data_IF_560214762699
#
_entry.id   IF_560214762699
#
_cell.length_a   1.000
_cell.length_b   1.000
_cell.length_c   1.000
_cell.angle_alpha   90.00
_cell.angle_beta   90.00
_cell.angle_gamma   90.00
#
_symmetry.space_group_name_H-M   'P 1'
#
loop_
_entity.id
_entity.type
_entity.pdbx_description
1 polymer ?
#
# COMPACT_ATOMS: atom_id res chain seq x y z
N UNK A 1 6.95 -23.86 19.39
CA UNK A 1 7.75 -22.74 19.32
C UNK A 1 6.98 -21.94 20.17
N UNK A 2 7.67 -21.20 20.63
CA UNK A 2 7.60 -19.40 21.17
C UNK A 2 8.06 -18.28 19.89
N UNK A 3 6.72 -17.51 19.71
CA UNK A 3 7.38 -16.69 18.36
C UNK A 3 6.55 -14.98 19.58
N UNK A 4 7.63 -15.13 18.62
CA UNK A 4 7.44 -13.09 18.96
C UNK A 4 7.15 -12.49 17.81
N UNK A 5 6.38 -11.47 17.77
CA UNK A 5 5.57 -10.53 17.05
C UNK A 5 5.43 -9.24 17.04
N UNK A 6 6.95 -8.88 16.74
CA UNK A 6 6.43 -6.74 16.96
C UNK A 6 5.88 -6.01 15.59
N UNK A 7 4.76 -5.87 16.22
CA UNK A 7 3.96 -5.23 15.71
C UNK A 7 2.79 -5.67 14.66
N UNK A 8 1.40 -5.06 15.29
CA UNK A 8 0.41 -4.93 14.70
C UNK A 8 -0.80 -4.49 14.18
N UNK A 9 0.31 -4.88 13.01
CA UNK A 9 -0.49 -4.16 11.99
C UNK A 9 -0.77 -5.29 10.86
N UNK A 10 -1.33 -5.57 10.06
CA UNK A 10 -1.79 -6.44 8.88
C UNK A 10 -1.20 -7.25 8.79
N UNK A 11 0.23 -7.29 8.63
CA UNK A 11 1.31 -8.60 8.92
C UNK A 11 1.24 -9.31 9.72
N UNK A 12 1.47 -8.83 11.17
CA UNK A 12 1.56 -9.18 12.33
C UNK A 12 0.52 -9.77 13.05
N UNK A 13 -1.10 -8.90 12.76
CA UNK A 13 -1.69 -9.77 12.89
C UNK A 13 -2.08 -11.04 12.45
N UNK A 14 -2.18 -11.05 11.26
CA UNK A 14 -2.47 -12.02 10.16
C UNK A 14 -1.61 -13.49 9.98
N UNK A 15 -0.29 -13.21 9.93
CA UNK A 15 0.65 -13.75 10.54
C UNK A 15 0.52 -14.78 11.68
N UNK A 16 0.28 -13.98 12.83
CA UNK A 16 -0.31 -14.54 14.55
C UNK A 16 -1.49 -15.32 14.32
N UNK A 17 -2.42 -15.16 13.88
CA UNK A 17 -3.61 -15.67 13.56
C UNK A 17 -3.07 -17.34 12.42
N UNK A 18 -2.29 -16.93 11.53
CA UNK A 18 -2.04 -18.00 10.38
C UNK A 18 -1.41 -19.07 11.04
N UNK A 19 -0.13 -19.10 11.77
CA UNK A 19 0.93 -19.46 12.75
C UNK A 19 -0.16 -20.35 14.00
N UNK A 20 -1.22 -20.07 14.31
CA UNK A 20 -1.80 -20.38 15.62
C UNK A 20 -2.75 -21.26 15.05
N UNK A 21 -3.71 -21.03 13.59
CA UNK A 21 -4.12 -21.29 12.99
C UNK A 21 -4.09 -23.39 12.35
N UNK A 22 -2.95 -22.89 12.05
CA UNK A 22 -1.70 -23.92 11.13
C UNK A 22 -1.66 -24.88 12.46
N UNK A 23 -0.53 -24.44 13.82
CA UNK A 23 -0.49 -25.18 15.08
C UNK A 23 -0.81 -24.53 16.12
N UNK A 24 -2.30 -24.90 16.69
CA UNK A 24 -2.37 -24.73 17.93
C UNK A 24 -1.17 -24.80 19.23
N UNK A 25 -0.36 -25.41 18.99
CA UNK A 25 0.58 -25.70 19.68
C UNK A 25 1.98 -24.43 19.98
N UNK A 26 1.88 -23.32 19.17
CA UNK A 26 2.53 -22.26 19.00
C UNK A 26 1.72 -21.47 20.18
N UNK A 27 3.02 -20.90 20.96
CA UNK A 27 2.94 -19.81 21.74
C UNK A 27 3.09 -18.76 20.87
N UNK A 28 2.06 -17.87 20.62
CA UNK A 28 2.59 -16.37 19.72
C UNK A 28 1.98 -15.22 20.57
N UNK A 29 3.08 -14.87 20.63
CA UNK A 29 3.01 -13.17 21.11
C UNK A 29 3.07 -12.15 20.84
N UNK A 30 2.52 -11.23 20.34
CA UNK A 30 2.31 -9.67 19.31
C UNK A 30 2.22 -8.53 20.55
N UNK A 31 3.25 -7.38 20.10
CA UNK A 31 3.62 -6.56 20.78
C UNK A 31 3.42 -5.21 19.84
N UNK A 32 2.59 -4.18 20.31
CA UNK A 32 2.16 -3.20 19.39
C UNK A 32 2.41 -1.89 20.31
N UNK A 33 3.15 -1.00 19.54
CA UNK A 33 3.62 0.07 20.39
C UNK A 33 2.02 1.16 19.95
N UNK A 34 1.30 1.10 19.70
CA UNK A 34 -0.13 2.02 19.89
C UNK A 34 -1.34 1.82 20.18
N UNK A 35 -1.98 2.27 21.07
CA UNK A 35 -3.08 1.68 21.62
C UNK A 35 -3.92 0.90 20.74
N UNK A 36 -4.81 -0.02 21.11
CA UNK A 36 -5.86 -0.68 20.30
C UNK A 36 -6.57 0.65 19.57
N UNK A 37 -7.50 0.01 18.19
CA UNK A 37 -8.07 1.02 17.36
C UNK A 37 -7.48 2.26 16.83
N UNK A 38 -6.35 2.77 16.92
CA UNK A 38 -5.17 3.44 16.68
C UNK A 38 -4.72 3.18 15.34
N UNK A 39 -5.14 3.94 14.63
CA UNK A 39 -4.74 3.67 12.81
C UNK A 39 -4.32 5.10 12.16
N UNK A 40 -3.12 5.24 11.18
CA UNK A 40 -2.83 5.81 10.69
C UNK A 40 -3.09 5.91 9.02
N UNK A 41 -3.85 6.90 8.61
CA UNK A 41 -4.46 7.24 7.34
C UNK A 41 -5.64 6.77 7.54
N UNK A 42 -6.52 6.17 5.93
CA UNK A 42 -7.79 6.54 5.94
C UNK A 42 -8.08 4.96 5.28
N UNK A 43 -8.41 4.30 4.18
CA UNK A 43 -8.52 3.29 3.11
C UNK A 43 -7.39 2.89 2.48
N UNK A 44 -7.15 1.65 2.59
CA UNK A 44 -6.06 0.83 2.16
C UNK A 44 -7.14 0.50 0.17
N UNK A 45 -6.30 0.23 -0.69
CA UNK A 45 -6.70 -0.08 -1.61
C UNK A 45 -6.32 -1.42 -2.70
N UNK A 46 -6.84 -2.18 -2.97
CA UNK A 46 -6.40 -3.38 -3.99
C UNK A 46 -6.79 -3.57 -5.09
N UNK A 47 -5.86 -3.72 -6.65
CA UNK A 47 -5.92 -3.98 -7.36
C UNK A 47 -7.45 -4.70 -7.60
N UNK A 48 -7.91 -5.18 -8.53
CA UNK A 48 -8.82 -6.32 -9.09
C UNK A 48 -8.10 -7.59 -8.91
N UNK A 49 -8.31 -9.02 -7.98
CA UNK A 49 -8.05 -9.92 -7.67
C UNK A 49 -6.57 -9.94 -6.90
N UNK A 50 -6.67 -9.08 -6.34
CA UNK A 50 -5.40 -8.84 -5.66
C UNK A 50 -5.91 -9.66 -4.19
N UNK A 51 -6.69 -9.89 -3.72
CA UNK A 51 -6.99 -10.70 -3.06
C UNK A 51 -7.23 -12.02 -3.04
N UNK A 52 -7.42 -13.05 -4.39
CA UNK A 52 -7.56 -14.00 -4.48
C UNK A 52 -6.84 -15.39 -3.93
N UNK A 53 -5.32 -15.25 -3.49
CA UNK A 53 -4.99 -15.77 -2.52
C UNK A 53 -5.48 -15.93 -1.26
N UNK A 54 -6.54 -15.15 -0.96
CA UNK A 54 -6.89 -15.23 0.35
C UNK A 54 -8.47 -16.14 0.37
N UNK A 55 -8.74 -16.20 -1.27
CA UNK A 55 -10.06 -17.08 -1.21
C UNK A 55 -9.49 -18.68 -1.49
N UNK A 56 -7.97 -18.76 -1.73
CA UNK A 56 -7.79 -20.02 -1.74
C UNK A 56 -6.69 -20.59 -0.73
N UNK A 57 -6.52 -19.16 0.01
CA UNK A 57 -5.43 -20.57 1.53
C UNK A 57 -6.00 -19.76 2.71
N UNK A 58 -7.32 -19.01 2.56
CA UNK A 58 -8.07 -18.47 3.75
C UNK A 58 -9.32 -18.10 3.41
N UNK A 59 -10.09 -18.94 3.13
CA UNK A 59 -11.57 -18.40 2.46
C UNK A 59 -12.27 -17.78 3.55
N UNK A 60 -12.18 -18.42 4.82
CA UNK A 60 -13.13 -17.57 5.94
C UNK A 60 -12.43 -16.03 6.38
N UNK A 61 -11.43 -15.87 5.94
CA UNK A 61 -11.15 -14.35 6.22
C UNK A 61 -11.60 -13.41 5.14
N UNK A 62 -11.21 -14.07 3.61
CA UNK A 62 -11.78 -13.54 2.20
C UNK A 62 -13.44 -13.32 2.44
N UNK A 63 -14.20 -14.43 3.05
CA UNK A 63 -15.79 -13.90 2.73
C UNK A 63 -15.83 -13.11 4.56
N UNK A 64 -14.78 -12.68 5.19
CA UNK A 64 -15.25 -11.38 6.29
C UNK A 64 -14.71 -9.93 5.44
N UNK A 65 -13.89 -10.18 4.57
CA UNK A 65 -12.89 -9.03 3.95
C UNK A 65 -14.22 -8.82 3.18
N UNK A 66 -14.56 -9.38 1.87
CA UNK A 66 -15.12 -8.92 0.58
C UNK A 66 -16.44 -8.29 1.01
N UNK A 67 -17.55 -8.53 1.51
CA UNK A 67 -18.75 -7.97 1.92
C UNK A 67 -18.51 -6.17 2.45
N UNK A 68 -17.17 -5.98 3.15
CA UNK A 68 -16.86 -4.98 3.60
C UNK A 68 -16.23 -3.95 2.68
N UNK A 69 -15.82 -4.12 1.75
CA UNK A 69 -14.97 -3.42 0.76
C UNK A 69 -16.23 -2.87 -0.06
N UNK A 70 -15.36 -1.38 -0.77
CA UNK A 70 -15.89 -0.70 -1.81
C UNK A 70 -15.76 -1.06 -3.38
N UNK A 71 -15.89 -1.52 -4.52
CA UNK A 71 -15.47 -2.25 -5.43
C UNK A 71 -15.93 -1.03 -6.98
N UNK A 72 -14.73 -1.13 -7.36
CA UNK A 72 -14.94 -0.58 -8.88
C UNK A 72 -14.38 -1.24 -9.97
N UNK A 73 -14.90 -1.40 -11.10
CA UNK A 73 -14.76 -1.92 -12.39
C UNK A 73 -13.58 -1.10 -13.36
N UNK A 74 -13.83 0.55 -13.13
CA UNK A 74 -13.10 0.79 -13.92
C UNK A 74 -12.14 2.45 -13.07
N UNK A 75 -11.02 2.42 -13.87
CA UNK A 75 -10.53 3.63 -13.24
C UNK A 75 -10.59 5.06 -14.05
N UNK A 76 -10.23 5.62 -13.28
CA UNK A 76 -10.94 7.11 -13.80
C UNK A 76 -9.66 7.92 -14.11
N UNK A 77 -9.43 8.59 -15.04
CA UNK A 77 -7.83 9.71 -15.17
C UNK A 77 -8.77 11.32 -14.91
N UNK A 78 -8.51 12.11 -14.88
CA UNK A 78 -9.03 13.26 -14.89
C UNK A 78 -8.05 14.41 -14.73
N UNK A 79 -7.85 14.63 -15.96
CA UNK A 79 -6.32 15.56 -16.41
C UNK A 79 -6.83 16.90 -16.81
N UNK A 80 -6.46 17.70 -15.79
CA UNK A 80 -6.58 19.86 -15.94
C UNK A 80 -8.45 19.51 -16.21
N UNK A 81 -9.39 17.99 -15.59
CA UNK A 81 -11.25 18.35 -16.12
C UNK A 81 -11.28 17.45 -17.01
N UNK A 82 -10.32 17.02 -17.68
CA UNK A 82 -10.69 16.72 -19.24
C UNK A 82 -10.87 14.68 -18.76
N UNK A 83 -11.85 14.24 -18.27
CA UNK A 83 -11.98 13.25 -18.12
C UNK A 83 -11.78 11.67 -19.11
N UNK A 84 -10.77 10.95 -18.98
CA UNK A 84 -10.97 9.58 -19.31
C UNK A 84 -10.54 8.46 -18.43
N UNK A 85 -11.98 7.41 -19.27
CA UNK A 85 -11.94 6.21 -18.22
C UNK A 85 -11.30 5.19 -18.69
N UNK A 86 -10.94 3.69 -17.82
CA UNK A 86 -9.86 3.27 -18.11
C UNK A 86 -10.95 1.69 -17.49
N UNK A 87 -11.67 1.46 -18.39
CA UNK A 87 -12.74 0.41 -18.57
C UNK A 87 -11.90 -0.90 -17.71
N UNK A 88 -11.75 -2.16 -17.38
CA UNK A 88 -11.29 -3.07 -16.81
C UNK A 88 -10.43 -2.99 -15.79
N UNK A 89 -10.02 -1.99 -15.71
CA UNK A 89 -9.18 -1.40 -14.38
C UNK A 89 -9.80 -1.30 -13.15
N UNK A 90 -10.14 -2.77 -12.38
CA UNK A 90 -10.78 -2.57 -11.64
C UNK A 90 -9.87 -2.43 -10.47
N UNK A 91 -10.31 -1.90 -9.26
CA UNK A 91 -10.05 -2.39 -7.90
C UNK A 91 -10.93 -2.07 -6.45
N UNK A 92 -10.92 -2.49 -5.93
CA UNK A 92 -11.47 -2.66 -4.31
C UNK A 92 -10.66 -1.67 -3.42
N UNK A 93 -11.46 -1.26 -2.14
CA UNK A 93 -10.54 -0.84 -0.93
C UNK A 93 -11.57 -1.38 0.45
N UNK A 94 -11.12 -0.76 1.50
CA UNK A 94 -11.72 -0.72 2.74
C UNK A 94 -10.82 0.08 3.71
N UNK A 95 -11.74 0.55 4.34
CA UNK A 95 -10.61 1.62 5.51
C UNK A 95 -10.06 0.61 6.25
N UNK A 96 -8.78 1.11 6.63
CA UNK A 96 -7.81 0.66 7.24
C UNK A 96 -8.10 -0.33 8.86
N UNK A 97 -9.10 0.79 9.45
CA UNK A 97 -8.72 0.17 10.64
C UNK A 97 -9.88 -0.68 10.75
N UNK A 98 -10.81 -1.04 10.08
CA UNK A 98 -11.91 -2.09 9.66
C UNK A 98 -11.37 -3.55 9.10
N UNK A 99 -10.33 -3.01 8.27
CA UNK A 99 -9.62 -4.46 8.07
C UNK A 99 -8.32 -4.58 9.00
N UNK A 100 -8.26 -3.73 10.13
CA UNK A 100 -7.35 -4.03 11.63
C UNK A 100 -8.44 -4.81 12.54
N UNK A 101 -9.65 -4.25 12.50
CA UNK A 101 -10.44 -5.14 13.53
C UNK A 101 -11.22 -6.63 12.78
N UNK A 102 -11.03 -6.73 11.69
CA UNK A 102 -11.14 -8.18 11.08
C UNK A 102 -10.31 -9.04 11.23
N UNK A 103 -9.07 -8.24 11.09
CA UNK A 103 -7.99 -9.42 11.45
C UNK A 103 -7.43 -9.78 13.04
N UNK A 104 -7.66 -8.45 13.77
CA UNK A 104 -7.80 -9.24 15.27
C UNK A 104 -8.86 -10.07 15.56
N UNK A 105 -10.16 -9.65 15.00
CA UNK A 105 -11.16 -10.57 15.14
C UNK A 105 -10.49 -12.21 14.53
N UNK A 106 -10.24 -12.78 13.92
CA UNK A 106 -9.31 -13.53 13.17
C UNK A 106 -8.53 -14.16 14.04
N UNK A 107 -7.42 -13.45 14.76
CA UNK A 107 -6.17 -13.38 15.28
C UNK A 107 -7.21 -14.12 17.11
N UNK A 108 -8.08 -13.08 17.40
CA UNK A 108 -8.62 -13.79 18.64
C UNK A 108 -9.41 -15.15 18.88
N UNK A 109 -9.89 -15.47 17.45
CA UNK A 109 -10.48 -16.13 17.18
C UNK A 109 -9.71 -17.74 17.63
N UNK A 110 -9.07 -17.90 17.95
CA UNK A 110 -7.13 -18.67 17.38
C UNK A 110 -6.90 -18.36 19.24
N UNK A 111 -7.23 -17.90 20.05
CA UNK A 111 -6.63 -17.40 21.87
C UNK A 111 -5.91 -16.53 21.36
N UNK A 112 -5.48 -15.81 20.68
CA UNK A 112 -4.37 -14.67 20.61
C UNK A 112 -4.78 -12.94 20.65
N UNK A 113 -3.85 -12.35 21.72
CA UNK A 113 -4.53 -11.17 21.81
C UNK A 113 -3.41 -10.40 22.19
N UNK A 114 -3.02 -8.96 20.86
CA UNK A 114 -1.65 -8.15 21.03
C UNK A 114 -2.21 -7.31 22.33
N UNK A 115 -0.53 -7.34 22.79
CA UNK A 115 0.10 -6.29 23.37
C UNK A 115 0.35 -5.06 23.30
N UNK A 116 -0.99 -4.16 23.45
CA UNK A 116 -1.03 -2.91 23.09
C UNK A 116 -0.63 -1.77 23.59
N UNK A 117 0.08 -0.71 23.70
CA UNK A 117 0.51 0.55 23.77
C UNK A 117 1.92 -0.04 24.51
N UNK A 118 2.61 -0.98 23.95
CA UNK A 118 3.73 -1.70 24.25
C UNK A 118 5.47 -1.17 23.34
N UNK A 119 5.36 -0.23 23.43
CA UNK A 119 6.90 0.01 22.33
C UNK A 119 8.10 -0.41 22.77
N UNK A 120 8.65 -1.09 21.96
CA UNK A 120 9.83 -1.72 22.05
C UNK A 120 11.19 -0.76 21.45
N UNK A 121 12.29 -0.41 22.78
CA UNK A 121 13.21 0.30 22.20
C UNK A 121 14.29 -0.94 21.24
N UNK A 122 14.30 -2.54 22.83
CA UNK A 122 15.74 -3.27 21.58
C UNK A 122 14.88 -4.59 21.57
N UNK A 123 15.59 -5.71 21.39
CA UNK A 123 14.81 -6.83 21.33
C UNK A 123 15.65 -8.18 22.56
N UNK A 124 16.42 -6.95 23.87
CA UNK A 124 16.36 -7.68 24.90
C UNK A 124 15.16 -8.89 25.27
N UNK A 125 14.21 -8.63 25.41
CA UNK A 125 13.62 -9.44 26.27
C UNK A 125 12.93 -10.29 25.34
N UNK A 126 13.64 -10.89 23.86
CA UNK A 126 12.49 -12.22 23.37
C UNK A 126 14.35 -12.79 23.49
N UNK A 127 15.26 -13.27 24.28
CA UNK A 127 16.46 -13.85 24.56
C UNK A 127 16.01 -15.45 24.41
N UNK A 128 14.58 -15.65 25.15
CA UNK A 128 13.84 -16.86 25.19
C UNK A 128 13.15 -17.05 24.04
N UNK A 129 12.80 -16.57 22.93
CA UNK A 129 11.80 -17.07 21.67
C UNK A 129 12.49 -17.49 21.05
N UNK A 130 12.11 -18.75 20.41
CA UNK A 130 12.83 -19.39 19.35
C UNK A 130 12.69 -18.41 18.32
N UNK A 131 11.28 -17.19 17.66
CA UNK A 131 11.51 -17.01 15.91
C UNK A 131 11.10 -15.37 16.82
N UNK A 132 11.30 -14.80 16.28
CA UNK A 132 11.41 -12.99 16.42
C UNK A 132 10.60 -12.62 14.77
N UNK A 133 9.73 -11.95 14.65
CA UNK A 133 9.05 -11.38 13.47
C UNK A 133 9.19 -10.00 13.88
N UNK A 134 9.35 -9.46 12.51
CA UNK A 134 9.65 -8.19 12.23
C UNK A 134 8.25 -7.10 11.41
N UNK A 135 7.39 -7.03 11.63
CA UNK A 135 6.03 -6.19 11.17
C UNK A 135 5.58 -5.17 11.95
N UNK A 136 6.96 -4.77 12.43
CA UNK A 136 6.77 -2.89 12.67
C UNK A 136 6.88 -2.19 12.32
N UNK A 137 6.56 -2.67 10.41
CA UNK A 137 6.34 -1.29 9.46
C UNK A 137 8.11 -0.47 9.63
N UNK A 138 7.37 1.07 9.04
CA UNK A 138 8.65 1.45 8.26
C UNK A 138 10.01 1.88 9.11
N UNK A 139 9.61 2.10 10.27
CA UNK A 139 10.83 2.09 11.30
C UNK A 139 10.96 1.38 12.27
N UNK A 140 11.19 -0.35 11.61
CA UNK A 140 11.53 -1.49 12.47
C UNK A 140 12.69 -1.40 13.44
N UNK A 141 12.20 -1.61 14.36
CA UNK A 141 13.68 -2.04 15.50
C UNK A 141 13.87 -3.53 15.49
N UNK A 142 13.44 -4.55 14.60
CA UNK A 142 13.94 -5.44 13.99
C UNK A 142 14.82 -5.51 13.16
N UNK A 143 14.10 -4.48 11.88
CA UNK A 143 15.22 -4.25 10.98
C UNK A 143 16.78 -3.77 11.37
N UNK A 144 16.63 -2.84 12.67
CA UNK A 144 17.93 -1.99 12.73
C UNK A 144 18.78 -3.30 13.59
N UNK A 145 18.57 -4.17 13.68
CA UNK A 145 19.79 -5.22 13.92
C UNK A 145 20.79 -5.94 12.85
N UNK A 146 21.99 -6.18 13.72
CA UNK A 146 22.49 -6.81 12.81
C UNK A 146 22.21 -8.23 11.69
N UNK A 147 22.95 -7.69 10.99
CA UNK A 147 22.53 -9.20 9.49
C UNK A 147 21.70 -8.62 8.88
N UNK A 148 20.62 -7.70 8.95
CA UNK A 148 19.67 -7.61 7.20
C UNK A 148 20.05 -6.41 6.61
N UNK A 149 21.81 -6.35 6.36
CA UNK A 149 21.96 -5.58 5.43
C UNK A 149 20.76 -4.34 4.77
N UNK A 150 20.29 -3.54 5.76
CA UNK A 150 19.00 -2.79 5.16
C UNK A 150 19.64 -1.27 4.08
N UNK A 151 18.98 -1.21 3.08
CA UNK A 151 19.15 0.74 2.30
C UNK A 151 17.65 0.71 2.89
N UNK A 152 17.82 2.17 3.22
CA UNK A 152 16.62 3.05 2.74
C UNK A 152 16.88 4.31 2.16
N UNK A 153 16.12 4.36 1.40
CA UNK A 153 16.27 5.96 0.01
C UNK A 153 15.10 6.00 -0.18
N UNK A 154 15.26 8.04 -0.23
CA UNK A 154 13.67 8.04 -0.02
C UNK A 154 13.38 8.82 -1.62
N UNK A 155 12.68 8.90 -2.44
CA UNK A 155 12.26 9.18 -3.61
C UNK A 155 12.08 10.63 -3.53
N UNK A 156 11.94 11.24 -5.12
CA UNK A 156 12.01 12.61 -4.69
C UNK A 156 10.67 13.50 -4.71
N UNK A 157 9.46 12.95 -4.96
CA UNK A 157 8.14 13.47 -4.65
C UNK A 157 8.28 13.80 -3.30
N UNK A 158 6.87 14.65 -3.00
CA UNK A 158 6.10 14.83 -1.54
C UNK A 158 4.83 14.19 -1.64
N UNK A 159 4.38 13.58 -0.68
CA UNK A 159 3.25 13.25 -0.62
C UNK A 159 2.36 13.47 0.86
N UNK A 160 1.16 13.93 0.88
CA UNK A 160 0.40 13.67 1.99
C UNK A 160 -0.79 12.60 2.17
N UNK A 161 -1.26 11.88 2.93
CA UNK A 161 -2.67 11.03 3.04
C UNK A 161 -3.89 11.76 4.29
N UNK A 162 -4.61 12.25 3.08
CA UNK A 162 -5.66 13.26 3.77
C UNK A 162 -7.25 12.00 3.45
N UNK A 163 -7.68 12.45 4.03
CA UNK A 163 -9.30 11.67 3.91
C UNK A 163 -10.32 12.77 3.64
N UNK A 164 -11.47 12.37 3.39
CA UNK A 164 -12.79 13.51 2.40
C UNK A 164 -13.97 12.93 2.82
N UNK A 165 -14.90 13.51 3.23
CA UNK A 165 -15.98 13.20 3.39
C UNK A 165 -16.84 13.19 1.88
N UNK A 166 -16.52 13.60 0.83
CA UNK A 166 -16.99 13.39 -0.61
C UNK A 166 -16.73 11.75 -1.21
N UNK A 167 -18.30 11.13 -1.50
CA UNK A 167 -17.99 9.70 -1.30
C UNK A 167 -17.43 9.78 -3.48
N UNK A 168 -16.23 9.53 -3.91
CA UNK A 168 -15.94 9.20 -5.08
C UNK A 168 -16.56 7.81 -5.67
N UNK A 169 -17.39 7.91 -7.00
CA UNK A 169 -18.06 6.97 -7.73
C UNK A 169 -16.60 5.92 -8.27
N UNK A 170 -15.43 6.22 -8.32
CA UNK A 170 -14.68 5.27 -8.87
C UNK A 170 -13.48 5.41 -8.30
N UNK A 171 -12.00 4.80 -8.16
CA UNK A 171 -10.59 5.35 -8.08
C UNK A 171 -10.11 6.16 -8.97
N UNK A 172 -10.10 7.77 -8.99
CA UNK A 172 -9.60 8.60 -9.62
C UNK A 172 -8.18 9.59 -9.55
N UNK A 173 -7.50 9.37 -10.56
CA UNK A 173 -6.47 10.26 -10.59
C UNK A 173 -6.46 11.69 -11.14
N UNK A 174 -6.35 12.74 -10.60
CA UNK A 174 -6.59 13.93 -11.24
C UNK A 174 -5.82 14.81 -11.11
N UNK A 175 -5.04 15.38 -11.78
CA UNK A 175 -4.12 16.69 -12.11
C UNK A 175 -4.57 17.39 -12.33
N UNK A 176 -3.65 18.45 -11.29
CA UNK A 176 -3.52 19.89 -11.54
C UNK A 176 -2.76 20.88 -11.84
N UNK A 177 -2.74 21.73 -12.28
CA UNK A 177 -1.47 22.87 -12.30
C UNK A 177 -2.12 24.16 -11.13
N UNK A 178 -1.39 24.68 -10.71
CA UNK A 178 -1.15 25.55 -9.62
C UNK A 178 -0.02 26.48 -10.14
N UNK A 179 -0.19 27.66 -9.52
CA UNK A 179 0.53 28.80 -9.18
C UNK A 179 2.33 27.96 -9.15
N UNK A 180 2.35 27.06 -8.27
CA UNK A 180 3.59 26.70 -7.89
C UNK A 180 4.46 25.48 -8.78
N UNK A 181 3.60 24.63 -9.62
CA UNK A 181 3.62 23.58 -10.43
C UNK A 181 2.62 22.40 -10.48
N UNK A 182 2.70 21.42 -10.50
CA UNK A 182 1.76 20.41 -10.49
C UNK A 182 1.07 19.23 -9.44
N UNK A 183 0.48 19.12 -9.48
CA UNK A 183 -0.15 18.36 -7.86
C UNK A 183 -1.03 17.31 -8.41
N UNK A 184 -0.85 15.64 -8.12
CA UNK A 184 -1.67 15.27 -8.26
C UNK A 184 -2.53 14.71 -7.54
N UNK A 185 -3.53 14.01 -7.23
CA UNK A 185 -4.62 13.70 -5.66
C UNK A 185 -5.04 12.14 -6.84
N UNK A 186 -4.61 11.32 -5.55
CA UNK A 186 -5.17 9.66 -5.73
C UNK A 186 -6.61 9.62 -4.99
N UNK A 187 -7.68 9.37 -5.66
CA UNK A 187 -9.40 9.55 -4.81
C UNK A 187 -10.03 8.21 -4.58
N UNK A 188 -10.71 7.78 -3.80
CA UNK A 188 -11.30 6.78 -4.21
C UNK A 188 -12.13 6.73 -2.54
N UNK A 189 -13.37 6.21 -2.27
CA UNK A 189 -13.97 5.78 -1.36
C UNK A 189 -13.99 4.81 -0.48
N UNK A 190 -13.67 4.79 0.87
CA UNK A 190 -13.34 3.47 1.24
C UNK A 190 -14.40 2.72 2.13
N UNK A 191 -15.79 3.82 2.30
CA UNK A 191 -16.74 3.56 2.82
C UNK A 191 -17.83 4.30 1.94
N UNK A 192 -19.18 4.17 2.51
CA UNK A 192 -20.43 5.21 1.83
C UNK A 192 -19.90 6.62 2.58
N UNK A 193 -19.32 6.94 3.37
CA UNK A 193 -19.41 8.56 4.03
C UNK A 193 -17.75 8.85 4.01
N UNK A 194 -16.88 7.92 3.31
CA UNK A 194 -15.83 8.88 3.69
C UNK A 194 -14.53 8.20 2.24
N UNK A 195 -14.05 9.29 1.78
CA UNK A 195 -12.77 8.62 1.02
C UNK A 195 -11.63 9.17 1.11
N UNK A 196 -10.58 8.20 1.10
CA UNK A 196 -9.02 8.26 0.55
C UNK A 196 -8.53 9.89 -0.80
N UNK A 197 -8.35 10.62 0.13
CA UNK A 197 -7.46 11.80 -0.58
C UNK A 197 -5.96 11.97 -0.68
N UNK A 198 -4.98 10.86 -1.61
CA UNK A 198 -3.57 11.40 -1.40
C UNK A 198 -3.48 12.52 -2.15
N UNK A 199 -2.62 13.40 -1.78
CA UNK A 199 -1.87 14.42 -2.54
C UNK A 199 -0.38 14.17 -3.08
N UNK A 200 -0.15 14.55 -4.01
CA UNK A 200 1.21 14.33 -4.29
C UNK A 200 1.88 15.29 -5.09
N UNK A 201 2.93 15.75 -5.02
CA UNK A 201 3.54 16.76 -5.86
C UNK A 201 5.05 16.57 -6.05
N UNK A 202 5.77 17.08 -6.79
CA UNK A 202 7.12 16.83 -7.16
C UNK A 202 8.04 17.79 -6.36
N UNK A 203 9.52 17.65 -6.41
CA UNK A 203 10.75 18.53 -5.33
C UNK A 203 10.40 19.60 -5.96
N UNK A 204 10.42 20.12 -7.27
CA UNK A 204 10.67 21.64 -8.20
C UNK A 204 8.87 22.40 -7.22
N UNK A 205 7.97 21.59 -7.33
CA UNK A 205 7.01 22.44 -6.78
C UNK A 205 6.96 22.46 -5.43
N UNK A 206 6.85 21.36 -4.47
CA UNK A 206 7.29 21.07 -3.15
C UNK A 206 8.14 22.59 -2.56
N UNK A 207 9.52 22.70 -3.50
CA UNK A 207 9.98 23.78 -3.37
C UNK A 207 9.88 25.60 -3.30
N UNK A 208 9.26 25.16 -4.58
CA UNK A 208 8.32 26.60 -4.79
C UNK A 208 7.32 26.94 -4.05
N UNK A 209 6.37 26.02 -3.62
CA UNK A 209 5.00 26.25 -2.92
C UNK A 209 5.06 26.68 -1.47
N UNK A 210 6.76 26.71 -0.83
CA UNK A 210 7.19 26.85 0.43
C UNK A 210 6.39 26.08 1.74
N UNK A 211 5.57 25.11 1.14
CA UNK A 211 5.02 23.99 2.33
C UNK A 211 5.63 23.38 3.19
N UNK A 212 6.97 23.81 3.38
CA UNK A 212 7.77 23.71 4.19
C UNK A 212 8.02 24.38 5.31
N UNK A 213 7.41 25.60 5.41
CA UNK A 213 7.38 26.79 5.49
C UNK A 213 6.47 27.22 6.33
N UNK A 214 5.24 26.90 6.13
CA UNK A 214 3.69 27.18 6.58
C UNK A 214 3.50 25.47 7.28
N UNK A 215 2.33 26.00 8.23
CA UNK A 215 1.66 25.47 9.31
C UNK A 215 0.62 23.89 8.21
N UNK A 216 0.15 22.85 8.90
CA UNK A 216 -0.65 22.33 8.56
C UNK A 216 -1.25 22.46 7.40
N UNK A 217 -2.13 23.19 8.55
CA UNK A 217 -3.97 24.11 8.16
C UNK A 217 -3.80 24.64 7.04
N UNK A 218 -2.32 25.79 6.77
CA UNK A 218 -2.65 26.16 5.18
C UNK A 218 -2.06 25.07 4.62
N UNK A 219 -1.42 24.14 4.41
CA UNK A 219 -1.10 23.43 3.29
C UNK A 219 -2.48 22.57 3.20
N UNK A 220 -3.79 22.34 3.76
CA UNK A 220 -4.77 21.90 3.44
C UNK A 220 -5.23 22.63 2.73
N UNK A 221 -5.10 24.30 3.51
CA UNK A 221 -6.37 25.14 2.40
C UNK A 221 -5.56 25.52 0.99
N UNK A 222 -4.30 25.35 0.89
CA UNK A 222 -3.72 25.27 -0.32
C UNK A 222 -4.13 24.30 -1.19
N UNK A 223 -4.29 22.60 -0.56
CA UNK A 223 -4.41 21.72 -1.58
C UNK A 223 -6.27 21.88 -1.76
N UNK A 224 -7.08 22.32 -0.35
CA UNK A 224 -8.34 22.68 -0.84
C UNK A 224 -8.30 23.77 -2.22
N UNK A 225 -7.79 24.42 -2.47
CA UNK A 225 -7.73 25.25 -3.32
C UNK A 225 -7.43 24.84 -4.60
N UNK A 226 -6.54 24.26 -5.01
CA UNK A 226 -5.84 23.06 -5.97
C UNK A 226 -7.06 22.00 -6.46
N UNK A 227 -7.27 21.96 -5.69
CA UNK A 227 -8.80 20.54 -6.01
C UNK A 227 -9.71 20.86 -5.76
N UNK A 228 -10.36 22.41 -5.33
CA UNK A 228 -11.62 22.20 -5.49
C UNK A 228 -12.49 22.00 -6.25
N UNK A 229 -12.93 21.93 -7.54
CA UNK A 229 -13.73 21.41 -8.36
C UNK A 229 -13.50 19.73 -8.59
N UNK A 230 -12.40 19.56 -7.58
CA UNK A 230 -12.47 17.70 -7.64
C UNK A 230 -13.46 17.67 -6.01
N UNK A 231 -13.17 18.12 -5.01
CA UNK A 231 -13.62 18.34 -3.67
C UNK A 231 -14.92 18.86 -3.29
N UNK A 232 -16.05 19.68 -4.76
CA UNK A 232 -16.77 20.55 -4.53
C UNK A 232 -17.33 20.93 -3.06
N UNK A 233 -16.37 21.29 -2.22
CA UNK A 233 -17.00 22.46 -1.24
C UNK A 233 -16.25 21.39 0.08
N UNK A 234 -16.35 19.99 -0.35
CA UNK A 234 -16.17 18.72 1.15
C UNK A 234 -14.50 19.12 1.22
N UNK A 235 -14.34 19.20 2.58
CA UNK A 235 -13.22 19.57 3.72
C UNK A 235 -12.05 18.30 3.31
N UNK A 236 -10.85 18.84 3.39
CA UNK A 236 -9.71 17.82 3.57
C UNK A 236 -9.47 17.30 5.04
N UNK A 237 -9.77 16.04 5.57
CA UNK A 237 -9.42 15.66 6.82
C UNK A 237 -7.93 15.31 6.87
N UNK A 238 -7.44 15.49 8.64
CA UNK A 238 -6.14 14.76 8.78
C UNK A 238 -6.46 13.46 9.41
N UNK A 239 -5.88 12.64 9.39
CA UNK A 239 -5.56 11.41 10.53
C UNK A 239 -3.77 11.19 10.53
N UNK A 240 -3.39 12.30 11.61
CA UNK A 240 -1.56 12.15 11.36
C UNK A 240 -0.57 12.15 10.37
N UNK A 241 -1.46 13.20 9.06
CA UNK A 241 -1.41 13.54 7.66
C UNK A 241 -0.35 14.34 7.43
N UNK A 242 1.03 13.87 7.75
CA UNK A 242 2.19 14.25 7.57
C UNK A 242 2.63 14.59 6.02
N UNK A 243 3.08 16.05 5.59
CA UNK A 243 4.04 15.80 4.26
C UNK A 243 4.86 15.07 4.27
N UNK A 244 5.39 13.89 3.22
CA UNK A 244 6.98 13.35 3.49
C UNK A 244 7.27 13.01 2.15
N UNK A 245 8.53 12.43 2.12
CA UNK A 245 9.08 11.91 0.50
C UNK A 245 8.64 10.09 0.91
N UNK A 246 8.44 9.14 0.25
CA UNK A 246 8.08 7.84 0.45
C UNK A 246 9.37 7.66 0.32
N UNK A 247 9.58 6.36 1.28
CA UNK A 247 10.78 5.67 1.65
C UNK A 247 11.04 4.41 0.94
N UNK A 248 11.55 3.78 0.31
CA UNK A 248 12.27 2.60 -0.49
C UNK A 248 13.16 2.15 0.25
N UNK A 249 12.62 1.18 1.05
CA UNK A 249 13.47 -0.01 1.88
C UNK A 249 13.69 -1.57 1.03
N UNK A 250 15.02 -1.40 1.43
CA UNK A 250 15.55 -3.06 0.80
C UNK A 250 16.36 -3.69 1.72
N UNK A 251 16.08 -4.85 2.00
CA UNK A 251 17.03 -5.87 2.60
C UNK A 251 17.78 -6.75 2.00
N UNK A 252 19.16 -6.91 2.51
CA UNK A 252 19.85 -8.42 1.52
C UNK A 252 19.22 -9.31 1.75
N UNK A 253 19.19 -9.79 3.67
CA UNK A 253 18.98 -10.77 4.42
C UNK A 253 17.40 -10.54 4.51
N UNK A 254 16.50 -10.96 4.28
CA UNK A 254 15.15 -11.38 5.24
C UNK A 254 15.06 -11.66 6.05
N UNK A 255 16.02 -12.65 6.51
CA UNK A 255 16.20 -13.35 8.58
C UNK A 255 17.45 -13.26 8.53
N UNK A 256 18.08 -13.51 10.19
CA UNK A 256 19.18 -13.57 10.65
C UNK A 256 19.20 -14.11 11.48
N UNK A 257 19.71 -15.16 12.08
CA UNK A 257 19.79 -16.03 13.18
C UNK A 257 18.12 -16.78 13.07
N UNK A 258 17.52 -16.38 14.32
CA UNK A 258 16.25 -16.56 14.80
C UNK A 258 15.28 -15.53 14.36
N UNK A 259 15.51 -14.25 13.23
CA UNK A 259 14.95 -12.94 12.90
C UNK A 259 14.88 -13.39 11.46
N UNK A 260 13.28 -12.54 11.59
CA UNK A 260 12.69 -12.61 10.02
C UNK A 260 12.15 -11.28 10.14
N UNK A 261 11.88 -10.78 8.89
CA UNK A 261 11.35 -9.48 8.19
C UNK A 261 10.17 -9.51 7.45
N UNK A 262 8.80 -9.39 7.64
CA UNK A 262 7.68 -9.05 6.77
C UNK A 262 7.02 -7.76 6.30
N UNK A 263 6.65 -7.28 5.71
CA UNK A 263 5.42 -6.10 5.38
C UNK A 263 6.54 -4.91 4.89
N UNK A 264 6.15 -4.20 5.49
CA UNK A 264 7.46 -2.56 5.56
C UNK A 264 8.24 -2.56 6.59
N UNK A 265 8.29 -3.74 7.49
CA UNK A 265 9.61 -3.80 7.76
C UNK A 265 10.91 -4.19 6.87
N UNK A 266 10.46 -5.22 6.14
CA UNK A 266 11.21 -6.15 4.87
C UNK A 266 11.13 -5.03 3.57
N UNK A 267 9.78 -4.71 3.17
CA UNK A 267 10.04 -4.04 1.95
C UNK A 267 9.09 -2.88 1.62
N UNK A 268 9.08 -1.98 0.76
CA UNK A 268 7.99 -0.87 0.68
C UNK A 268 7.48 -0.86 -0.93
N UNK A 269 6.23 -1.13 -1.19
CA UNK A 269 5.96 -0.74 -2.77
C UNK A 269 5.00 0.97 -2.40
N UNK A 270 5.86 1.53 -3.47
CA UNK A 270 4.96 2.94 -3.50
C UNK A 270 3.43 2.66 -3.78
N UNK A 271 2.64 3.35 -3.61
CA UNK A 271 1.14 3.51 -3.11
C UNK A 271 0.74 3.50 -4.42
N UNK A 272 0.90 3.85 -5.36
CA UNK A 272 0.76 4.07 -7.06
C UNK A 272 0.54 3.32 -7.44
N UNK A 273 0.66 1.48 -6.77
CA UNK A 273 -0.01 0.44 -7.66
C UNK A 273 -0.58 -0.04 -6.72
N UNK A 274 -1.33 0.50 -5.47
CA UNK A 274 -1.93 -0.47 -4.81
C UNK A 274 -1.72 -1.84 -3.69
N UNK A 275 -0.86 -2.15 -3.98
CA UNK A 275 -0.57 -3.30 -3.63
C UNK A 275 0.57 -3.73 -2.34
N UNK A 276 0.59 -2.48 -1.42
CA UNK A 276 1.47 -2.43 -0.06
C UNK A 276 0.92 -3.50 0.86
N UNK A 277 -0.23 -3.25 1.27
CA UNK A 277 -1.09 -3.99 2.14
C UNK A 277 -1.45 -5.91 1.56
N UNK A 278 -1.70 -6.10 0.72
CA UNK A 278 -0.91 -7.08 -0.22
C UNK A 278 -0.35 -7.49 0.04
N UNK A 279 0.89 -7.00 -0.27
CA UNK A 279 2.12 -7.95 -0.45
C UNK A 279 2.22 -8.37 0.96
N UNK A 280 2.34 -7.40 2.43
CA UNK A 280 1.97 -7.65 3.31
C UNK A 280 1.21 -9.07 4.49
N UNK A 281 0.31 -9.23 3.64
CA UNK A 281 -0.38 -10.26 3.96
C UNK A 281 0.03 -11.67 3.03
N UNK A 282 0.52 -11.21 1.98
CA UNK A 282 1.09 -12.58 1.06
C UNK A 282 2.54 -12.88 1.79
N UNK A 283 3.21 -12.45 2.16
CA UNK A 283 4.72 -12.30 3.09
C UNK A 283 4.18 -13.23 4.22
N UNK A 284 3.28 -12.69 5.24
CA UNK A 284 2.52 -13.45 6.54
C UNK A 284 2.12 -14.84 5.86
N UNK A 285 1.53 -14.96 5.37
CA UNK A 285 0.86 -16.52 4.53
C UNK A 285 2.21 -17.09 4.25
N UNK A 286 2.94 -16.70 3.23
CA UNK A 286 4.42 -17.48 2.66
C UNK A 286 5.45 -17.58 3.95
N UNK A 287 5.51 -17.57 4.65
CA UNK A 287 5.92 -17.30 6.19
C UNK A 287 5.07 -18.60 6.85
N UNK A 288 4.32 -18.45 7.43
CA UNK A 288 3.29 -19.56 7.72
C UNK A 288 3.30 -20.79 7.30
N UNK A 289 3.69 -21.16 5.48
CA UNK A 289 3.38 -21.70 4.59
C UNK A 289 5.15 -22.82 4.89
N UNK A 290 5.98 -21.85 4.57
CA UNK A 290 7.52 -22.55 5.36
C UNK A 290 7.64 -23.07 6.69
N UNK A 291 6.86 -22.41 7.61
CA UNK A 291 6.82 -22.91 9.08
C UNK A 291 6.30 -24.45 9.30
N UNK A 292 5.21 -24.45 8.63
CA UNK A 292 4.11 -25.37 8.54
C UNK A 292 4.82 -26.62 7.91
N UNK A 293 5.41 -26.13 6.59
CA UNK A 293 5.73 -27.84 6.15
C UNK A 293 7.01 -27.89 6.81
N UNK A 294 8.05 -26.94 7.01
CA UNK A 294 9.78 -27.51 7.91
C UNK A 294 9.22 -27.93 9.13
N UNK A 295 8.03 -27.62 9.76
CA UNK A 295 7.90 -27.99 11.28
C UNK A 295 8.99 -27.16 12.39
N UNK A 296 10.24 -28.22 12.99
CA UNK A 296 10.95 -27.57 13.86
C UNK A 296 11.92 -27.03 13.36
N UNK A 297 12.08 -27.51 12.21
CA UNK A 297 13.33 -27.16 11.53
C UNK A 297 13.09 -25.51 11.32
N UNK A 298 13.49 -24.64 11.72
CA UNK A 298 13.07 -22.98 11.54
C UNK A 298 13.79 -22.47 10.36
N UNK A 299 15.37 -22.67 10.01
CA UNK A 299 16.51 -22.37 9.35
C UNK A 299 15.90 -22.76 7.86
N UNK A 300 15.30 -24.31 7.81
CA UNK A 300 14.75 -24.49 6.57
C UNK A 300 13.75 -23.63 6.05
N UNK A 301 12.89 -23.20 6.96
CA UNK A 301 11.98 -22.95 6.48
C UNK A 301 12.16 -21.30 6.49
N UNK A 302 12.82 -20.69 7.30
CA UNK A 302 13.33 -19.17 6.29
C UNK A 302 13.79 -19.06 5.54
N UNK A 303 15.19 -19.97 5.05
CA UNK A 303 15.36 -20.09 3.74
C UNK A 303 14.31 -20.58 2.65
N UNK A 304 13.27 -21.54 3.26
CA UNK A 304 12.56 -21.69 2.25
C UNK A 304 11.33 -20.20 1.30
N UNK A 305 11.35 -19.58 2.95
CA UNK A 305 10.23 -18.41 2.74
C UNK A 305 11.33 -17.46 1.93
N UNK A 306 12.62 -17.02 1.83
CA UNK A 306 13.29 -16.04 0.97
C UNK A 306 13.07 -16.07 -0.30
N UNK A 307 13.48 -18.12 -0.33
CA UNK A 307 13.69 -18.11 -1.73
C UNK A 307 12.36 -18.31 -2.33
N UNK A 308 11.63 -18.20 -1.92
CA UNK A 308 10.01 -19.07 -2.79
C UNK A 308 9.47 -17.39 -3.14
N UNK A 309 9.77 -16.72 -1.87
CA UNK A 309 8.58 -15.23 -1.94
C UNK A 309 9.79 -14.15 -2.50
N UNK A 310 10.94 -14.19 -2.34
CA UNK A 310 11.68 -12.51 -3.34
C UNK A 310 11.24 -12.81 -4.66
N UNK A 311 11.44 -13.70 -5.31
CA UNK A 311 11.49 -13.62 -6.79
C UNK A 311 10.13 -13.19 -7.42
N UNK A 312 9.09 -13.26 -6.60
CA UNK A 312 8.03 -12.55 -7.20
C UNK A 312 7.31 -11.41 -6.14
N UNK A 313 7.89 -11.11 -4.83
CA UNK A 313 8.02 -9.39 -4.36
C UNK A 313 8.78 -8.74 -4.92
N UNK A 314 10.23 -9.20 -5.79
CA UNK A 314 11.14 -8.34 -6.52
C UNK A 314 9.99 -7.72 -7.89
N UNK A 315 9.68 -8.78 -8.28
CA UNK A 315 8.71 -8.28 -9.58
C UNK A 315 8.11 -7.06 -9.17
N UNK A 316 6.75 -7.29 -8.24
CA UNK A 316 6.32 -6.19 -7.87
C UNK A 316 6.99 -4.75 -7.43
N UNK A 317 7.68 -4.89 -6.75
CA UNK A 317 8.84 -3.87 -5.77
C UNK A 317 8.83 -3.46 -7.28
N UNK A 318 9.67 -3.66 -8.28
CA UNK A 318 10.04 -3.21 -9.28
C UNK A 318 9.13 -2.44 -10.14
N UNK A 319 8.06 -3.27 -10.40
CA UNK A 319 6.81 -2.40 -10.94
C UNK A 319 6.42 -0.87 -9.96
N UNK A 320 5.95 -0.87 -8.86
CA UNK A 320 6.13 0.13 -8.11
C UNK A 320 7.40 1.18 -8.25
N UNK A 321 8.34 0.87 -8.77
CA UNK A 321 9.75 2.14 -8.81
C UNK A 321 9.37 2.59 -10.08
N UNK A 322 9.13 1.63 -11.10
CA UNK A 322 8.65 2.58 -12.07
C UNK A 322 7.53 2.92 -12.08
N UNK A 323 6.59 2.62 -11.79
CA UNK A 323 5.60 3.50 -11.70
C UNK A 323 5.75 4.79 -10.78
N UNK A 324 6.18 4.33 -9.63
CA UNK A 324 6.73 6.05 -8.97
C UNK A 324 7.65 6.62 -9.99
N UNK A 325 8.69 6.52 -10.74
CA UNK A 325 9.55 7.06 -11.59
C UNK A 325 8.76 8.19 -12.48
N UNK A 326 7.64 7.29 -13.20
CA UNK A 326 6.45 7.97 -13.64
C UNK A 326 6.13 9.28 -12.76
N UNK A 327 5.34 9.06 -11.50
CA UNK A 327 4.83 10.16 -10.99
C UNK A 327 5.85 11.37 -10.66
N UNK A 328 7.43 10.74 -10.62
CA UNK A 328 8.22 11.58 -10.40
C UNK A 328 8.11 12.49 -11.61
N UNK A 329 7.82 12.54 -12.91
CA UNK A 329 7.84 13.13 -13.66
C UNK A 329 6.51 13.44 -14.37
N UNK A 330 5.46 13.37 -13.75
CA UNK A 330 4.13 13.27 -13.79
C UNK A 330 3.89 14.85 -14.49
N UNK A 331 4.44 15.97 -14.19
CA UNK A 331 4.32 17.61 -14.69
C UNK A 331 4.51 17.12 -16.10
N UNK A 332 5.63 16.64 -16.35
CA UNK A 332 5.88 16.62 -18.50
C UNK A 332 5.20 15.64 -18.80
N UNK A 333 4.25 14.40 -18.44
CA UNK A 333 3.18 13.84 -18.78
C UNK A 333 1.98 14.52 -19.32
N UNK A 334 1.38 15.41 -18.00
CA UNK A 334 0.44 16.45 -17.91
C UNK A 334 0.24 17.50 -19.27
N UNK A 335 1.20 17.61 -20.00
CA UNK A 335 1.88 18.11 -21.27
C UNK A 335 0.98 17.63 -22.50
N UNK A 336 1.28 16.08 -22.57
CA UNK A 336 0.79 15.39 -23.39
C UNK A 336 -1.01 15.58 -23.88
N UNK A 337 -1.25 15.63 -24.97
CA UNK A 337 -2.83 15.29 -25.03
C UNK A 337 -3.30 14.24 -24.41
N UNK A 338 -4.96 13.81 -23.72
CA UNK A 338 -5.41 13.57 -22.72
C UNK A 338 -5.79 11.99 -23.12
N UNK A 339 -5.73 11.39 -24.08
CA UNK A 339 -5.20 10.16 -24.49
C UNK A 339 -4.09 9.61 -24.62
N UNK A 340 -3.19 10.33 -24.91
CA UNK A 340 -1.89 10.21 -24.91
C UNK A 340 -1.32 9.80 -23.55
N UNK A 341 -1.69 10.92 -22.70
CA UNK A 341 -1.25 11.07 -20.97
C UNK A 341 -2.17 9.13 -20.27
N UNK A 342 -3.55 9.44 -20.77
CA UNK A 342 -3.84 7.94 -20.41
C UNK A 342 -3.09 6.46 -20.92
N UNK A 343 -2.44 6.39 -22.02
CA UNK A 343 -1.64 5.48 -22.52
C UNK A 343 -0.11 5.52 -21.74
N UNK A 344 0.25 6.55 -21.96
CA UNK A 344 1.64 6.45 -20.67
C UNK A 344 1.18 6.71 -19.69
N UNK A 345 0.07 6.87 -18.74
CA UNK A 345 -0.34 6.23 -17.65
C UNK A 345 -0.34 4.63 -17.50
N UNK A 346 -1.28 4.26 -18.45
CA UNK A 346 -1.32 2.71 -18.43
C UNK A 346 -0.03 1.94 -18.09
N UNK A 347 1.13 2.61 -19.39
CA UNK A 347 1.87 1.15 -19.52
C UNK A 347 3.08 1.88 -18.48
N UNK A 348 2.87 2.79 -17.25
CA UNK A 348 4.02 3.49 -16.29
C UNK A 348 4.85 2.08 -15.43
N UNK A 349 3.88 1.21 -15.27
CA UNK A 349 4.29 0.10 -14.45
C UNK A 349 4.86 -0.73 -15.56
N UNK A 350 5.18 -0.97 -16.81
CA UNK A 350 5.67 -1.71 -17.27
C UNK A 350 5.17 -3.18 -17.41
N UNK A 351 4.28 -3.21 -17.07
CA UNK A 351 2.91 -4.54 -16.90
C UNK A 351 1.75 -4.73 -18.39
N UNK A 352 1.84 -3.33 -18.64
CA UNK A 352 0.60 -3.67 -19.78
C UNK A 352 1.21 -2.66 -21.42
N UNK A 353 1.15 -4.06 -21.74
CA UNK A 353 1.41 -3.48 -23.54
C UNK A 353 0.69 -3.25 -24.28
N UNK A 354 0.49 -2.87 -25.43
CA UNK A 354 -0.76 -2.91 -26.34
C UNK A 354 -1.78 -3.53 -26.38
N UNK A 355 -0.84 -4.97 -26.61
CA UNK A 355 -1.88 -6.42 -26.70
C UNK A 355 -2.31 -6.78 -25.28
N UNK A 356 -1.88 -6.55 -24.44
CA UNK A 356 -2.63 -6.75 -23.39
C UNK A 356 -3.53 -5.59 -22.40
N UNK A 357 -3.43 -4.36 -23.18
CA UNK A 357 -4.65 -2.99 -23.23
C UNK A 357 -5.79 -3.43 -23.71
N UNK A 358 -5.78 -4.33 -25.09
CA UNK A 358 -6.70 -4.36 -25.75
C UNK A 358 -7.59 -5.64 -25.23
N UNK A 359 -6.97 -6.27 -24.09
CA UNK A 359 -7.89 -7.28 -23.50
C UNK A 359 -8.46 -6.60 -22.33
N UNK A 360 -7.73 -5.97 -21.71
CA UNK A 360 -8.12 -5.51 -20.39
C UNK A 360 -9.19 -4.40 -20.50
N UNK A 361 -8.71 -3.18 -21.30
CA UNK A 361 -9.36 -2.36 -21.58
C UNK A 361 -9.78 -1.93 -23.01
N UNK A 362 -10.83 -2.69 -23.40
CA UNK A 362 -11.20 -2.70 -24.72
C UNK A 362 -11.82 -1.00 -25.32
N UNK A 363 -12.23 -0.81 -24.01
CA UNK A 363 -13.42 0.56 -24.50
C UNK A 363 -12.46 1.60 -24.96
N UNK A 364 -11.26 1.71 -23.91
CA UNK A 364 -10.02 3.13 -23.92
C UNK A 364 -9.22 2.61 -25.33
N UNK A 365 -9.08 1.43 -25.46
CA UNK A 365 -8.14 0.79 -26.66
C UNK A 365 -8.83 1.37 -27.97
N UNK A 366 -10.23 1.27 -27.72
CA UNK A 366 -10.98 1.45 -29.15
C UNK A 366 -10.89 2.68 -29.54
N UNK A 367 -11.02 3.87 -28.71
CA UNK A 367 -11.28 5.42 -27.83
C UNK A 367 -10.00 5.94 -28.86
N UNK A 368 -8.62 5.03 -27.89
CA UNK A 368 -7.16 5.79 -28.83
C UNK A 368 -6.80 5.91 -29.70
N UNK A 369 -7.53 3.98 -30.85
CA UNK A 369 -7.33 4.19 -32.11
C UNK A 369 -7.82 5.00 -32.95
N UNK A 370 -9.42 5.42 -32.39
CA UNK A 370 -10.02 6.46 -33.40
C UNK A 370 -9.26 7.83 -33.39
N UNK A 371 -8.66 8.26 -32.19
CA UNK A 371 -8.03 9.22 -31.82
C UNK A 371 -6.93 9.30 -32.24
N UNK A 372 -5.57 8.34 -32.87
CA UNK A 372 -4.84 8.07 -33.59
C UNK A 372 -5.20 8.09 -35.42
N UNK A 373 -6.26 7.91 -35.41
CA UNK A 373 -6.64 8.35 -36.61
C UNK A 373 -7.13 9.26 -37.32
N UNK A 374 -7.70 10.62 -36.12
CA UNK A 374 -8.21 11.88 -36.76
C UNK A 374 -7.04 12.73 -36.44
N UNK A 375 -5.71 12.65 -36.20
CA UNK A 375 -4.26 12.69 -35.61
C UNK A 375 -3.78 12.64 -36.95
N UNK A 376 -3.93 11.46 -37.67
CA UNK A 376 -3.08 11.03 -38.50
C UNK A 376 -3.72 11.63 -40.02
N UNK A 377 -4.92 12.37 -40.15
CA UNK A 377 -5.40 13.19 -41.29
C UNK A 377 -4.96 14.94 -41.34
#
# INVERSE_FOLDING_TARGET
MKIAIVGGGPAGLYLGYLLKRDHSGHSVDIFEQNPQGNTWGFGVVFSDRALDFLNLDDPETYQRLIPKMEHWVDLKLDLLGEQIILDGIGFASIGRLQLLEILSERLTSVGVTPEFSTPLKDLSCFHDYDLVVGADGLNSVVRQQPGFHSETRLLSNFFAWYGTKKPFDTLTQSFRKSPWGPFNAHHYRYSKEMSTFIIETNLETWERSGFSKITDQERIKACETIFADVLEGEPLVQNRSTWRQFPVIQCENWFHENMVLIGDALHTAHFSIGSGTRLALEDSLALSKAIRFHGTDLQSALKTFEKERKPVLSKLVDASLQSAKWYENFGEHMNLPPWEFAESYLARAGRIDEERMKTISPKFMAGLLQYRKNISI
#
